data_IF_848664836766
#
_entry.id   IF_848664836766
#
_cell.length_a   1.000
_cell.length_b   1.000
_cell.length_c   1.000
_cell.angle_alpha   90.00
_cell.angle_beta   90.00
_cell.angle_gamma   90.00
#
_symmetry.space_group_name_H-M   'P 1'
#
loop_
_entity.id
_entity.type
_entity.pdbx_description
1 polymer ?
#
# COMPACT_ATOMS: atom_id res chain seq x y z
N UNK A 1 17.21 1.29 2.75
CA UNK A 1 15.57 1.83 2.76
C UNK A 1 15.58 2.26 1.68
N UNK A 2 14.24 2.59 1.26
CA UNK A 2 13.80 2.85 0.04
C UNK A 2 14.31 4.27 -0.53
N UNK A 3 14.16 4.99 0.38
CA UNK A 3 14.72 6.61 0.26
C UNK A 3 16.04 6.85 0.14
N UNK A 4 17.15 5.91 0.56
CA UNK A 4 18.50 5.76 0.51
C UNK A 4 18.48 5.53 -1.17
N UNK A 5 18.00 4.58 -1.54
CA UNK A 5 18.34 4.16 -2.97
C UNK A 5 17.65 4.67 -3.96
N UNK A 6 16.82 5.73 -3.86
CA UNK A 6 15.86 6.66 -4.56
C UNK A 6 16.79 7.90 -4.39
N UNK A 7 17.13 8.35 -3.09
CA UNK A 7 17.54 9.68 -3.58
C UNK A 7 18.49 10.19 -2.77
N UNK A 8 19.66 8.84 -2.38
CA UNK A 8 21.28 8.91 -2.22
C UNK A 8 20.97 9.85 -0.29
N UNK A 9 19.60 9.71 -0.10
CA UNK A 9 19.44 10.21 1.52
C UNK A 9 18.33 10.03 1.71
N UNK A 10 18.71 8.69 3.17
CA UNK A 10 17.91 8.02 3.89
C UNK A 10 16.67 9.07 4.64
N UNK A 11 17.21 10.23 5.13
CA UNK A 11 16.41 11.71 5.73
C UNK A 11 15.16 11.85 4.91
N UNK A 12 15.31 11.78 3.75
CA UNK A 12 14.36 12.02 2.86
C UNK A 12 13.18 11.26 2.18
N UNK A 13 13.03 10.40 3.26
CA UNK A 13 12.19 9.46 3.14
C UNK A 13 10.54 10.07 2.82
N UNK A 14 9.92 11.77 2.87
CA UNK A 14 9.41 12.29 3.33
C UNK A 14 8.88 12.60 2.06
N UNK A 15 10.01 12.71 1.08
CA UNK A 15 9.94 13.17 -0.32
C UNK A 15 9.02 12.16 -1.10
N UNK A 16 9.38 10.98 -1.23
CA UNK A 16 9.25 9.86 -1.52
C UNK A 16 7.46 9.33 -0.99
N UNK A 17 6.47 10.52 -0.66
CA UNK A 17 5.12 10.21 -0.12
C UNK A 17 4.58 11.41 -0.76
N UNK A 18 4.80 12.40 -0.99
CA UNK A 18 4.56 13.64 -1.71
C UNK A 18 3.92 12.90 -3.13
N UNK A 19 4.26 11.84 -3.93
CA UNK A 19 4.16 11.25 -5.09
C UNK A 19 3.06 9.75 -4.94
N UNK A 20 2.91 9.78 -3.76
CA UNK A 20 2.32 8.62 -3.27
C UNK A 20 0.38 8.61 -3.75
N UNK A 21 -0.26 7.96 -4.22
CA UNK A 21 -1.61 7.32 -4.13
C UNK A 21 -2.42 8.17 -2.82
N UNK A 22 -3.07 8.85 -2.71
CA UNK A 22 -3.40 9.07 -1.61
C UNK A 22 -2.58 10.07 -0.49
N UNK A 23 -1.58 10.57 -1.05
CA UNK A 23 -0.56 11.18 -0.31
C UNK A 23 -0.28 11.02 1.13
N UNK A 24 -0.82 9.83 1.18
CA UNK A 24 -0.82 8.90 3.02
C UNK A 24 0.45 7.94 2.60
N UNK A 25 1.87 7.31 2.89
CA UNK A 25 2.23 6.34 3.17
C UNK A 25 1.20 5.07 4.22
N UNK A 26 1.13 4.24 3.37
CA UNK A 26 0.97 2.54 3.70
C UNK A 26 0.77 2.58 5.53
N UNK A 27 -0.53 2.57 6.04
CA UNK A 27 -0.45 2.55 7.85
C UNK A 27 -0.34 1.10 8.22
N UNK A 28 0.35 0.89 9.08
CA UNK A 28 0.08 -0.36 9.91
C UNK A 28 -1.44 -1.03 10.08
N UNK A 29 -2.14 0.03 10.20
CA UNK A 29 -3.82 -0.37 10.63
C UNK A 29 -4.25 -0.55 9.12
N UNK A 30 -4.07 -0.10 7.82
CA UNK A 30 -4.63 -0.15 6.85
C UNK A 30 -4.40 -1.50 6.84
N UNK A 31 -3.18 -2.50 7.01
CA UNK A 31 -3.10 -3.88 6.77
C UNK A 31 -4.09 -4.26 7.39
N UNK A 32 -4.17 -4.02 9.00
CA UNK A 32 -4.53 -5.24 10.15
C UNK A 32 -6.16 -4.75 9.75
N UNK A 33 -6.35 -4.04 9.58
CA UNK A 33 -8.25 -4.03 9.05
C UNK A 33 -8.93 -4.97 7.96
N UNK A 34 -7.64 -4.71 6.96
CA UNK A 34 -7.81 -5.80 6.10
C UNK A 34 -7.79 -7.24 6.44
N UNK A 35 -6.49 -7.83 7.16
CA UNK A 35 -6.77 -8.98 8.20
C UNK A 35 -7.58 -9.03 9.04
N UNK A 36 -7.99 -8.66 9.72
CA UNK A 36 -9.17 -8.29 10.51
C UNK A 36 -10.44 -8.90 9.36
N UNK A 37 -10.81 -8.58 8.70
CA UNK A 37 -11.54 -8.58 7.90
C UNK A 37 -11.74 -10.07 7.03
N UNK A 38 -10.31 -10.68 6.47
CA UNK A 38 -10.35 -11.79 5.89
C UNK A 38 -10.33 -13.16 7.14
N UNK A 39 -9.93 -12.33 7.83
CA UNK A 39 -10.14 -13.83 8.78
C UNK A 39 -11.45 -13.75 9.62
N UNK A 40 -12.76 -12.69 9.31
CA UNK A 40 -14.06 -13.01 10.14
C UNK A 40 -14.85 -14.13 9.04
N UNK A 41 -15.82 -14.35 9.75
CA UNK A 41 -16.71 -15.01 8.99
C UNK A 41 -17.25 -14.59 7.38
N UNK A 42 -17.01 -13.10 7.50
CA UNK A 42 -17.58 -12.45 6.36
C UNK A 42 -16.79 -12.43 4.99
N UNK A 43 -15.36 -13.14 5.33
CA UNK A 43 -14.29 -13.08 3.73
C UNK A 43 -15.04 -14.74 3.54
N UNK A 44 -15.99 -15.21 4.33
CA UNK A 44 -15.83 -16.90 3.83
C UNK A 44 -15.88 -17.85 2.91
N UNK A 45 -16.40 -16.78 2.11
CA UNK A 45 -15.72 -17.01 -0.04
C UNK A 45 -14.71 -16.46 -0.23
N UNK A 46 -13.97 -16.13 -0.10
CA UNK A 46 -13.02 -15.09 -0.60
C UNK A 46 -11.73 -16.56 -0.17
N UNK A 47 -10.84 -16.77 -1.36
CA UNK A 47 -10.11 -18.14 -0.82
C UNK A 47 -9.22 -18.01 -2.55
N UNK A 48 -7.96 -18.02 -2.18
CA UNK A 48 -7.22 -17.96 -3.46
C UNK A 48 -6.77 -16.89 -4.37
N UNK A 49 -7.28 -15.87 -3.53
CA UNK A 49 -7.20 -14.62 -4.05
C UNK A 49 -6.01 -13.66 -3.39
N UNK A 50 -5.44 -13.03 -3.77
CA UNK A 50 -4.35 -11.55 -3.49
C UNK A 50 -4.95 -10.33 -3.61
N UNK A 51 -5.07 -9.93 -2.19
CA UNK A 51 -5.68 -8.51 -2.26
C UNK A 51 -4.40 -7.68 -2.41
N UNK A 52 -4.33 -6.41 -3.28
CA UNK A 52 -3.27 -5.50 -3.02
C UNK A 52 -3.63 -4.53 -2.00
N UNK A 53 -2.77 -4.43 -0.45
CA UNK A 53 -3.23 -2.82 -0.33
C UNK A 53 -1.87 -1.89 -0.45
N UNK A 54 -2.44 -1.19 -1.70
CA UNK A 54 -1.15 -0.17 -2.55
C UNK A 54 -1.53 0.61 -2.83
N UNK A 55 -3.02 1.35 -2.20
CA UNK A 55 -3.70 2.61 -2.73
C UNK A 55 -3.67 2.85 -4.12
N UNK A 56 -4.23 1.70 -4.32
CA UNK A 56 -4.69 1.56 -5.87
C UNK A 56 -3.57 2.01 -6.99
N UNK A 57 -2.00 1.94 -6.63
CA UNK A 57 -1.03 1.95 -7.30
C UNK A 57 -0.36 0.73 -8.67
N UNK A 58 -0.98 -0.69 -8.70
CA UNK A 58 -1.28 -1.56 -9.15
C UNK A 58 -2.25 -1.46 -10.42
N UNK A 59 -3.36 -0.30 -9.74
CA UNK A 59 -4.75 -0.75 -10.80
C UNK A 59 -4.47 0.61 -11.43
N UNK A 60 -3.36 1.41 -11.66
CA UNK A 60 -2.83 2.94 -12.41
C UNK A 60 -3.05 2.40 -13.44
N UNK A 61 -4.09 2.58 -14.37
CA UNK A 61 -3.69 2.28 -15.57
C UNK A 61 -2.67 3.51 -16.37
N UNK A 62 -1.59 3.94 -16.71
CA UNK A 62 -1.29 4.93 -17.64
C UNK A 62 -1.66 4.50 -19.22
N UNK A 63 -2.80 6.21 -19.02
CA UNK A 63 -3.19 6.05 -20.10
C UNK A 63 -1.64 6.91 -20.91
N UNK A 64 -2.02 6.43 -21.53
CA UNK A 64 -0.66 6.53 -22.59
C UNK A 64 -1.47 7.17 -24.16
#
# INVERSE_FOLDING_TARGET
MRAEAALGNRSRWRELVKNAPFGCLGQPHEVADLVAFLVSKRASYVSGAVIPVDAGRLARNKAS
#
